data_IF_442180346242
#
_entry.id   IF_442180346242
#
_cell.length_a   1.000
_cell.length_b   1.000
_cell.length_c   1.000
_cell.angle_alpha   90.00
_cell.angle_beta   90.00
_cell.angle_gamma   90.00
#
_symmetry.space_group_name_H-M   'P 1'
#
loop_
_entity.id
_entity.type
_entity.pdbx_description
1 polymer ?
#
# COMPACT_ATOMS: atom_id res chain seq x y z
N UNK A 1 -47.85 46.71 11.68
CA UNK A 1 -46.87 45.99 12.65
C UNK A 1 -47.10 44.36 12.73
N UNK A 2 -46.21 43.56 12.46
CA UNK A 2 -45.63 42.38 13.06
C UNK A 2 -46.61 41.05 12.12
N UNK A 3 -46.23 40.44 11.02
CA UNK A 3 -45.71 39.11 10.95
C UNK A 3 -45.34 38.39 12.17
N UNK A 4 -45.70 37.46 13.09
CA UNK A 4 -45.41 36.36 12.06
C UNK A 4 -46.41 35.11 12.79
N UNK A 5 -46.54 33.58 11.85
CA UNK A 5 -46.91 32.71 11.73
C UNK A 5 -46.41 31.92 10.47
N UNK A 6 -45.40 31.30 10.14
CA UNK A 6 -44.95 30.47 9.15
C UNK A 6 -44.68 29.17 10.34
N UNK A 7 -45.78 28.86 10.35
CA UNK A 7 -44.96 27.16 11.74
C UNK A 7 -44.13 26.45 10.59
N UNK A 8 -42.91 26.16 11.06
CA UNK A 8 -42.05 25.41 10.31
C UNK A 8 -42.73 24.01 10.51
N UNK A 9 -42.79 23.40 9.66
CA UNK A 9 -42.72 22.01 9.39
C UNK A 9 -41.31 21.45 9.13
N UNK A 10 -40.67 21.29 10.48
CA UNK A 10 -39.65 20.53 10.63
C UNK A 10 -40.16 18.93 10.55
N UNK A 11 -40.11 18.67 9.54
CA UNK A 11 -40.43 17.10 9.38
C UNK A 11 -39.02 16.24 10.17
N UNK A 12 -39.36 15.78 11.60
CA UNK A 12 -38.44 14.89 12.44
C UNK A 12 -37.41 14.49 11.52
N UNK A 13 -36.13 14.40 11.24
CA UNK A 13 -35.25 13.96 10.88
C UNK A 13 -35.33 12.73 11.77
N UNK A 14 -35.52 11.63 11.31
CA UNK A 14 -35.66 10.17 12.55
C UNK A 14 -33.91 10.15 12.37
N UNK A 15 -33.50 10.58 13.78
CA UNK A 15 -32.22 10.07 13.81
C UNK A 15 -31.72 8.80 13.86
N UNK A 16 -31.45 8.03 12.90
CA UNK A 16 -31.15 6.73 12.95
C UNK A 16 -29.90 6.27 14.08
N UNK A 17 -30.51 5.76 15.49
CA UNK A 17 -29.48 5.09 16.07
C UNK A 17 -28.06 5.16 15.98
N UNK A 18 -27.20 6.02 16.35
CA UNK A 18 -25.99 5.29 16.27
C UNK A 18 -25.49 4.18 16.27
N UNK A 19 -24.28 3.82 15.73
CA UNK A 19 -24.10 2.36 15.63
C UNK A 19 -23.58 1.98 16.90
N UNK A 20 -24.00 0.96 17.46
CA UNK A 20 -23.44 0.36 19.38
C UNK A 20 -22.31 0.53 19.11
N UNK A 21 -21.69 1.16 20.56
CA UNK A 21 -20.18 1.00 20.92
C UNK A 21 -19.55 -0.65 21.03
N UNK A 22 -20.42 -1.76 20.94
CA UNK A 22 -19.73 -2.85 20.96
C UNK A 22 -19.44 -3.49 19.68
N UNK A 23 -20.52 -2.91 19.10
CA UNK A 23 -20.56 -3.28 17.28
C UNK A 23 -19.07 -2.55 16.51
N UNK A 24 -19.07 -1.05 16.89
CA UNK A 24 -18.00 -0.46 16.93
C UNK A 24 -16.61 -0.99 17.25
N UNK A 25 -16.55 -1.86 18.77
CA UNK A 25 -15.19 -2.53 18.88
C UNK A 25 -14.76 -3.66 18.39
N UNK A 26 -16.36 -4.77 18.11
CA UNK A 26 -16.15 -5.85 17.22
C UNK A 26 -16.01 -5.21 15.47
N UNK A 27 -16.12 -4.22 14.81
CA UNK A 27 -15.56 -3.63 13.60
C UNK A 27 -14.29 -3.33 13.55
N UNK A 28 -13.57 -2.59 14.26
CA UNK A 28 -12.23 -2.09 14.47
C UNK A 28 -11.48 -3.69 14.39
N UNK A 29 -12.06 -4.41 15.31
CA UNK A 29 -11.26 -5.75 16.17
C UNK A 29 -11.14 -6.42 14.28
N UNK A 30 -11.92 -6.75 13.58
CA UNK A 30 -12.36 -7.31 12.51
C UNK A 30 -11.38 -6.29 11.69
N UNK A 31 -11.38 -5.13 11.31
CA UNK A 31 -10.54 -4.77 10.33
C UNK A 31 -9.25 -4.91 10.73
N UNK A 32 -8.43 -4.49 11.78
CA UNK A 32 -7.14 -4.89 12.70
C UNK A 32 -7.11 -6.28 11.81
N UNK A 33 -8.08 -7.34 12.27
CA UNK A 33 -7.72 -8.89 11.73
C UNK A 33 -7.72 -8.96 10.51
N UNK A 34 -8.27 -8.49 9.61
CA UNK A 34 -8.01 -8.41 7.99
C UNK A 34 -6.53 -8.70 7.84
N UNK A 35 -6.18 -6.87 8.48
CA UNK A 35 -4.90 -6.28 7.48
C UNK A 35 -3.76 -6.71 8.41
N UNK A 36 -3.85 -7.71 9.16
CA UNK A 36 -2.97 -8.47 10.43
C UNK A 36 -2.83 -10.36 9.48
N UNK A 37 -4.30 -10.75 9.19
CA UNK A 37 -3.88 -12.16 8.49
C UNK A 37 -3.84 -11.65 6.85
N UNK A 38 -3.41 -11.02 6.01
CA UNK A 38 -3.76 -10.47 4.84
C UNK A 38 -1.96 -10.74 4.71
N UNK A 39 -1.52 -10.56 3.34
CA UNK A 39 -0.20 -10.38 3.00
C UNK A 39 0.90 -9.57 3.60
N UNK A 40 2.15 -9.88 3.65
CA UNK A 40 3.27 -8.92 4.49
C UNK A 40 3.29 -7.93 3.89
N UNK A 41 3.16 -7.40 2.83
CA UNK A 41 2.77 -6.31 2.25
C UNK A 41 1.76 -5.14 2.07
N UNK A 42 0.60 -6.42 2.92
CA UNK A 42 -0.47 -5.11 3.06
C UNK A 42 -1.99 -5.96 2.21
N UNK A 43 -2.95 -5.74 2.58
CA UNK A 43 -3.80 -5.81 2.09
C UNK A 43 -4.24 -4.50 1.25
N UNK A 44 -4.64 -5.00 0.11
CA UNK A 44 -5.43 -4.22 -0.76
C UNK A 44 -6.73 -3.14 -0.36
N UNK A 45 -7.11 -2.28 -1.09
CA UNK A 45 -8.72 -1.49 -0.39
C UNK A 45 -9.54 -2.52 -0.95
N UNK A 46 -9.64 -3.44 -1.94
CA UNK A 46 -10.40 -4.08 -2.26
C UNK A 46 -10.85 -5.21 -1.85
N UNK A 47 -9.45 -5.93 -0.95
CA UNK A 47 -9.79 -7.32 -0.38
C UNK A 47 -9.95 -6.60 0.90
N UNK A 48 -9.24 -5.73 1.52
CA UNK A 48 -10.29 -5.08 2.88
C UNK A 48 -11.62 -4.84 3.13
N UNK A 49 -11.92 -4.25 2.49
CA UNK A 49 -13.66 -3.85 2.05
C UNK A 49 -14.51 -5.41 2.22
N UNK A 50 -14.56 -5.99 1.19
CA UNK A 50 -14.91 -7.40 0.63
C UNK A 50 -14.65 -8.54 2.34
N UNK A 51 -13.79 -7.92 2.92
CA UNK A 51 -13.38 -9.29 3.90
C UNK A 51 -14.08 -8.15 5.23
N UNK A 52 -13.61 -7.54 5.23
CA UNK A 52 -15.05 -6.94 5.94
C UNK A 52 -16.48 -6.73 5.88
N UNK A 53 -16.89 -6.63 5.01
CA UNK A 53 -18.04 -6.95 4.46
C UNK A 53 -18.84 -8.33 4.62
N UNK A 54 -17.68 -9.27 4.48
CA UNK A 54 -17.99 -10.95 4.86
C UNK A 54 -18.53 -11.08 6.22
N UNK A 55 -17.47 -9.98 7.08
CA UNK A 55 -17.67 -10.47 8.62
C UNK A 55 -18.44 -8.97 9.22
N UNK A 56 -19.30 -8.61 8.37
CA UNK A 56 -20.49 -8.32 9.25
C UNK A 56 -20.64 -6.74 9.45
N UNK A 57 -19.21 -6.15 9.03
CA UNK A 57 -18.83 -4.17 8.80
C UNK A 57 -19.62 -3.87 8.02
N UNK A 58 -20.21 -3.12 7.95
CA UNK A 58 -20.95 -1.71 7.15
C UNK A 58 -20.33 -1.13 6.18
N UNK A 59 -20.07 -1.51 4.48
CA UNK A 59 -19.23 -1.14 3.97
C UNK A 59 -19.95 0.53 3.45
N UNK A 60 -21.11 0.82 4.43
CA UNK A 60 -20.54 2.49 4.36
C UNK A 60 -19.90 3.48 5.32
N UNK A 61 -20.43 5.36 5.45
CA UNK A 61 -19.30 5.82 5.76
C UNK A 61 -18.82 5.08 7.08
N UNK A 62 -19.20 4.45 7.89
CA UNK A 62 -18.88 3.97 9.34
C UNK A 62 -17.84 3.03 9.28
N UNK A 63 -17.36 2.43 7.73
CA UNK A 63 -16.56 1.46 7.43
C UNK A 63 -14.80 2.54 7.19
N UNK A 64 -15.39 3.70 6.71
CA UNK A 64 -14.62 4.67 6.14
C UNK A 64 -14.13 5.77 7.38
N UNK A 65 -14.92 5.58 8.31
CA UNK A 65 -14.47 6.70 9.56
C UNK A 65 -13.72 5.83 10.59
N UNK A 66 -14.39 4.24 10.62
CA UNK A 66 -13.09 2.75 11.55
C UNK A 66 -11.96 2.94 11.05
N UNK A 67 -11.48 3.05 9.87
CA UNK A 67 -10.27 2.70 9.37
C UNK A 67 -9.40 4.08 9.04
N UNK A 68 -9.81 5.25 9.11
CA UNK A 68 -9.76 6.55 9.05
C UNK A 68 -9.21 6.90 10.74
N UNK A 69 -9.82 6.46 11.56
CA UNK A 69 -9.10 6.08 12.99
C UNK A 69 -8.38 4.84 13.50
N UNK A 70 -8.56 3.97 12.74
CA UNK A 70 -7.36 2.70 13.10
C UNK A 70 -6.01 3.60 12.12
N UNK A 71 -5.92 4.24 11.81
CA UNK A 71 -5.02 4.80 10.62
C UNK A 71 -4.70 6.20 11.61
N UNK A 72 -5.05 6.70 11.64
CA UNK A 72 -5.05 8.40 13.10
C UNK A 72 -4.10 7.51 14.21
N UNK A 73 -4.85 6.55 15.01
CA UNK A 73 -4.12 5.94 16.15
C UNK A 73 -2.94 4.84 16.17
N UNK A 74 -2.39 4.60 14.52
CA UNK A 74 -0.77 4.72 13.97
C UNK A 74 -1.00 2.69 14.04
N UNK A 75 -2.56 2.26 14.07
CA UNK A 75 -2.44 1.05 14.20
C UNK A 75 -2.17 -0.39 13.17
N UNK A 76 -2.81 0.72 11.97
CA UNK A 76 -2.61 0.49 10.28
C UNK A 76 -2.12 1.77 9.74
N UNK A 77 -1.33 1.60 8.78
CA UNK A 77 0.05 1.97 8.03
C UNK A 77 -1.00 1.93 6.53
N UNK A 78 -1.72 3.30 5.77
CA UNK A 78 -1.96 3.33 4.78
C UNK A 78 -1.14 3.44 3.81
N UNK A 79 -1.06 2.97 2.83
CA UNK A 79 0.20 2.87 1.84
C UNK A 79 -0.97 2.83 0.20
N UNK A 80 -0.70 3.88 -0.73
CA UNK A 80 -1.20 4.13 -1.74
C UNK A 80 -2.41 3.73 -2.16
N UNK A 81 -1.92 2.17 -2.44
CA UNK A 81 -3.09 1.04 -2.95
C UNK A 81 -3.53 -0.12 -1.75
N UNK A 82 -2.39 -0.02 0.00
CA UNK A 82 -2.20 -1.10 0.66
C UNK A 82 -2.39 -0.66 1.80
N UNK A 83 -2.57 -1.42 2.82
CA UNK A 83 -2.94 -1.10 4.09
C UNK A 83 -1.89 -2.41 5.23
N UNK A 84 -1.20 -1.92 6.11
CA UNK A 84 -0.67 -2.82 6.92
C UNK A 84 -0.75 -2.27 8.01
N UNK A 85 -0.52 -3.42 9.04
CA UNK A 85 -0.20 -3.40 10.55
C UNK A 85 0.96 -3.04 10.69
N UNK A 86 1.17 -1.93 11.91
CA UNK A 86 2.94 -1.65 12.04
C UNK A 86 3.15 -3.13 13.68
N UNK A 87 4.14 -3.68 12.83
CA UNK A 87 4.57 -5.15 13.38
C UNK A 87 6.17 -4.34 14.22
N UNK A 88 5.92 -5.44 15.60
CA UNK A 88 7.21 -4.62 16.10
C UNK A 88 8.39 -5.79 15.88
N UNK A 89 9.59 -5.44 15.81
CA UNK A 89 10.78 -5.52 15.13
C UNK A 89 10.91 -6.90 15.31
N UNK A 90 10.89 -7.69 16.61
CA UNK A 90 10.84 -8.91 17.05
C UNK A 90 9.99 -10.01 16.38
N UNK A 91 8.99 -9.36 15.97
CA UNK A 91 8.14 -10.27 15.26
C UNK A 91 8.48 -10.52 13.21
N UNK A 92 8.99 -9.55 13.02
CA UNK A 92 9.12 -9.64 11.81
C UNK A 92 10.63 -10.48 11.70
N UNK A 93 11.79 -10.62 12.72
CA UNK A 93 12.66 -11.41 12.49
C UNK A 93 12.12 -12.59 12.79
N UNK A 94 11.33 -13.24 13.76
CA UNK A 94 10.73 -14.59 14.04
C UNK A 94 9.95 -14.94 12.46
N UNK A 95 9.10 -13.99 11.96
CA UNK A 95 8.50 -14.26 10.31
C UNK A 95 9.28 -14.48 9.44
N UNK A 96 10.43 -13.96 9.33
CA UNK A 96 11.92 -13.49 8.78
C UNK A 96 12.33 -15.52 8.53
N UNK A 97 12.57 -15.21 10.19
CA UNK A 97 13.72 -17.03 10.65
C UNK A 97 12.33 -17.82 9.63
N UNK A 98 10.78 -18.24 10.14
CA UNK A 98 10.47 -19.13 9.71
C UNK A 98 10.09 -19.24 8.49
N UNK A 99 10.04 -18.53 7.66
CA UNK A 99 10.59 -18.36 6.27
C UNK A 99 11.55 -18.51 5.73
N UNK A 100 12.85 -18.15 5.86
CA UNK A 100 13.95 -19.06 5.88
C UNK A 100 13.93 -20.35 5.93
N UNK A 101 13.75 -20.68 6.59
CA UNK A 101 13.31 -22.00 7.51
C UNK A 101 12.28 -22.99 6.47
N UNK A 102 11.17 -22.30 6.10
CA UNK A 102 10.02 -22.90 4.91
C UNK A 102 11.22 -22.83 3.33
N UNK A 103 11.41 -22.09 3.59
CA UNK A 103 12.18 -21.56 2.31
C UNK A 103 13.58 -22.63 1.72
N UNK A 104 13.86 -22.76 2.24
CA UNK A 104 15.91 -23.65 2.87
C UNK A 104 15.50 -25.01 1.94
N UNK A 105 14.43 -25.41 1.28
CA UNK A 105 14.48 -26.72 0.45
C UNK A 105 14.54 -26.16 -0.94
N UNK A 106 13.12 -25.08 -1.39
CA UNK A 106 13.46 -24.54 -2.95
C UNK A 106 13.24 -23.59 -2.59
N UNK A 107 13.96 -22.54 -3.19
CA UNK A 107 14.46 -21.20 -3.35
C UNK A 107 15.32 -20.11 -3.24
N UNK A 108 15.70 -19.90 -4.28
CA UNK A 108 17.24 -18.68 -4.12
C UNK A 108 15.85 -17.08 -3.85
N UNK A 109 16.45 -16.52 -2.70
CA UNK A 109 16.48 -15.14 -2.25
C UNK A 109 15.92 -14.53 -3.04
N UNK A 110 14.70 -13.92 -3.35
CA UNK A 110 14.05 -13.10 -4.02
C UNK A 110 14.64 -12.03 -4.00
N UNK A 111 15.90 -11.61 -4.98
CA UNK A 111 16.22 -10.14 -4.94
C UNK A 111 15.48 -8.66 -4.79
N UNK A 112 15.87 -8.46 -4.11
CA UNK A 112 14.67 -6.79 -3.78
C UNK A 112 15.43 -5.93 -5.02
N UNK A 113 16.68 -5.90 -4.45
CA UNK A 113 17.41 -4.82 -5.64
C UNK A 113 18.26 -5.30 -6.83
N UNK A 114 18.61 -4.76 -7.48
CA UNK A 114 19.97 -5.46 -8.57
C UNK A 114 20.96 -5.23 -7.89
N UNK A 115 22.11 -6.13 -8.03
CA UNK A 115 23.61 -5.97 -7.71
C UNK A 115 24.44 -4.98 -8.00
N UNK A 116 25.40 -4.45 -7.42
CA UNK A 116 26.28 -3.36 -7.32
C UNK A 116 26.63 -3.61 -8.80
N UNK A 117 27.49 -4.46 -9.78
CA UNK A 117 27.57 -4.33 -11.10
C UNK A 117 26.56 -4.60 -11.78
N UNK A 118 24.99 -5.11 -11.50
CA UNK A 118 23.95 -4.85 -12.59
C UNK A 118 23.07 -3.21 -12.30
N UNK A 119 23.57 -2.88 -11.06
CA UNK A 119 22.99 -0.72 -11.22
C UNK A 119 23.99 -0.30 -12.06
N UNK A 120 25.56 -1.15 -12.15
CA UNK A 120 26.56 0.34 -12.28
C UNK A 120 25.53 -0.20 -14.31
N UNK A 121 25.70 -1.16 -14.92
CA UNK A 121 25.73 -1.36 -15.95
C UNK A 121 23.83 -0.70 -16.04
N UNK A 122 23.04 -0.53 -15.83
CA UNK A 122 21.86 0.40 -15.72
C UNK A 122 22.40 1.87 -15.94
N UNK A 123 23.00 2.38 -14.74
CA UNK A 123 23.60 3.85 -15.26
C UNK A 123 24.24 3.76 -16.13
N UNK A 124 25.34 3.05 -16.46
CA UNK A 124 26.37 3.54 -17.69
C UNK A 124 25.09 3.36 -19.44
N UNK A 125 24.52 2.51 -18.77
CA UNK A 125 23.44 2.46 -20.11
C UNK A 125 22.68 3.76 -20.43
N UNK A 126 22.38 4.71 -19.13
CA UNK A 126 21.73 5.72 -19.39
C UNK A 126 22.36 6.80 -19.44
N UNK A 127 23.94 6.51 -18.82
CA UNK A 127 24.51 7.74 -19.45
C UNK A 127 24.73 8.22 -20.33
N UNK A 128 24.98 6.78 -21.36
CA UNK A 128 25.22 6.96 -22.83
C UNK A 128 24.26 7.61 -23.59
N UNK A 129 22.94 7.68 -23.64
CA UNK A 129 22.06 8.40 -24.03
C UNK A 129 22.19 9.98 -23.99
N UNK A 130 22.08 10.42 -25.10
CA UNK A 130 22.01 11.72 -25.24
C UNK A 130 20.74 12.61 -25.34
N UNK A 131 19.45 11.70 -25.32
CA UNK A 131 18.01 12.41 -25.15
C UNK A 131 17.54 11.48 -24.35
N UNK A 132 17.84 10.58 -23.78
CA UNK A 132 17.43 9.88 -22.52
C UNK A 132 17.03 8.87 -23.09
N UNK A 133 16.47 7.24 -22.10
CA UNK A 133 16.00 5.91 -22.51
C UNK A 133 15.23 5.54 -22.33
N UNK A 134 14.22 4.77 -22.87
CA UNK A 134 12.99 4.51 -22.28
C UNK A 134 12.75 3.10 -21.51
N UNK A 135 12.22 2.52 -20.53
CA UNK A 135 12.11 1.22 -19.81
C UNK A 135 12.71 0.36 -20.68
N UNK A 136 11.61 0.27 -21.89
CA UNK A 136 11.99 -0.83 -23.21
C UNK A 136 13.40 -0.92 -23.32
N UNK A 137 14.13 0.20 -23.40
CA UNK A 137 15.34 0.23 -23.97
C UNK A 137 16.28 -0.25 -23.16
N UNK A 138 16.32 -0.11 -21.99
CA UNK A 138 16.97 -0.48 -20.73
C UNK A 138 16.90 -2.03 -20.37
N UNK A 139 15.34 -2.54 -20.28
CA UNK A 139 15.43 -3.81 -20.33
C UNK A 139 16.06 -4.72 -21.36
N UNK A 140 16.11 -4.28 -22.85
CA UNK A 140 16.42 -4.86 -23.71
C UNK A 140 18.07 -4.93 -23.56
N UNK A 141 19.00 -3.90 -23.17
CA UNK A 141 20.40 -3.66 -23.31
C UNK A 141 20.87 -4.74 -22.06
N UNK A 142 20.51 -4.74 -20.62
CA UNK A 142 20.21 -5.45 -19.71
C UNK A 142 19.27 -6.95 -19.26
N UNK A 143 19.31 -7.19 -20.02
CA UNK A 143 18.33 -8.51 -20.00
C UNK A 143 18.61 -9.06 -19.11
N UNK A 144 19.93 -9.39 -18.73
CA UNK A 144 20.26 -10.50 -17.57
C UNK A 144 19.71 -10.38 -16.01
N UNK A 145 19.06 -8.81 -15.83
CA UNK A 145 18.04 -8.66 -15.05
C UNK A 145 16.83 -8.77 -15.13
N UNK A 146 16.04 -9.41 -14.08
CA UNK A 146 14.70 -10.10 -13.92
C UNK A 146 13.97 -8.52 -14.11
N UNK A 147 13.08 -8.57 -14.60
CA UNK A 147 12.11 -7.51 -14.70
C UNK A 147 11.46 -6.99 -13.67
N UNK A 148 11.07 -7.47 -12.52
CA UNK A 148 10.25 -7.10 -11.34
C UNK A 148 11.59 -6.59 -10.62
N UNK A 149 13.02 -7.02 -10.55
CA UNK A 149 14.38 -5.98 -10.15
C UNK A 149 14.65 -4.84 -11.10
N UNK A 150 14.38 -5.10 -11.89
CA UNK A 150 14.77 -3.63 -13.31
C UNK A 150 13.57 -2.71 -13.24
N UNK A 151 12.36 -2.88 -12.74
CA UNK A 151 11.30 -2.01 -12.37
C UNK A 151 11.77 -1.25 -11.23
N UNK A 152 11.93 -2.18 -9.95
CA UNK A 152 12.42 -1.28 -8.74
C UNK A 152 13.44 -0.95 -8.51
N UNK A 153 14.88 -1.07 -9.57
CA UNK A 153 15.89 -0.33 -9.40
C UNK A 153 16.15 0.76 -9.98
N UNK A 154 14.96 0.89 -11.23
CA UNK A 154 14.81 1.99 -11.74
C UNK A 154 14.02 3.01 -10.30
N UNK A 155 13.36 2.30 -10.41
CA UNK A 155 12.29 3.66 -9.11
C UNK A 155 13.65 4.20 -7.93
N UNK A 156 13.92 2.74 -7.43
CA UNK A 156 15.19 3.73 -6.48
C UNK A 156 16.07 4.50 -7.08
N UNK A 157 16.80 4.22 -7.94
CA UNK A 157 17.65 5.47 -8.51
C UNK A 157 17.08 6.73 -9.05
N UNK A 158 15.19 7.21 -9.20
CA UNK A 158 14.60 7.69 -9.22
C UNK A 158 14.60 8.27 -7.91
N UNK A 159 14.18 7.98 -7.09
CA UNK A 159 14.02 8.17 -5.38
C UNK A 159 15.46 9.09 -5.04
N UNK A 160 16.42 7.84 -5.33
CA UNK A 160 18.12 8.68 -4.48
C UNK A 160 18.37 9.64 -5.48
N UNK A 161 17.58 10.50 -6.62
CA UNK A 161 17.72 11.25 -7.19
C UNK A 161 19.43 10.71 -8.24
N UNK A 162 19.49 9.60 -8.56
CA UNK A 162 20.64 9.71 -9.25
C UNK A 162 20.56 8.98 -10.61
N UNK A 163 19.33 9.42 -11.27
CA UNK A 163 18.46 9.54 -12.64
C UNK A 163 17.65 10.54 -12.45
N UNK A 164 16.91 10.96 -13.23
CA UNK A 164 15.79 11.87 -13.74
C UNK A 164 14.78 11.30 -14.57
N UNK A 165 13.89 11.66 -14.19
CA UNK A 165 12.09 11.14 -15.17
C UNK A 165 11.96 12.11 -16.11
N UNK A 166 11.83 12.20 -17.42
CA UNK A 166 11.72 13.30 -18.11
C UNK A 166 10.27 12.67 -19.26
N UNK A 167 9.10 13.91 -19.11
CA UNK A 167 8.01 13.36 -19.79
C UNK A 167 7.49 12.30 -18.64
N UNK A 168 6.19 11.24 -19.34
CA UNK A 168 6.27 9.70 -18.80
C UNK A 168 7.03 8.60 -19.08
N UNK A 169 8.27 8.55 -19.13
CA UNK A 169 8.69 7.08 -19.38
C UNK A 169 10.36 7.59 -20.05
N UNK A 170 11.05 8.59 -20.40
CA UNK A 170 12.11 8.56 -20.42
C UNK A 170 13.34 9.08 -19.40
N UNK A 171 14.17 7.80 -18.95
CA UNK A 171 15.14 8.08 -17.82
C UNK A 171 16.55 8.73 -18.34
N UNK A 172 17.22 9.98 -17.68
CA UNK A 172 18.37 10.87 -17.59
C UNK A 172 19.48 11.08 -16.54
N UNK A 173 20.43 10.76 -16.93
CA UNK A 173 21.29 11.16 -15.63
C UNK A 173 21.60 12.49 -15.33
#
# INVERSE_FOLDING_TARGET
MQDPQRQEEEEGGEVLPGPNPVDLIRWRQVLIDTVRRGPEHGVSWHHLRRSAEANGVPTNNIFYDLLETLINDGRIIKLPHWFMIRRTANRRRREEENLMRLHAHESTPFRVRATAEERLRILDFIRRARNGVTYNQIHHSVNMIPEPVLRREIRALVEERRIRQRGDEKFLI
#
